data_IF_060872545116
#
_entry.id   IF_060872545116
#
_cell.length_a   1.000
_cell.length_b   1.000
_cell.length_c   1.000
_cell.angle_alpha   90.00
_cell.angle_beta   90.00
_cell.angle_gamma   90.00
#
_symmetry.space_group_name_H-M   'P 1'
#
loop_
_entity.id
_entity.type
_entity.pdbx_description
1 polymer ?
#
# COMPACT_ATOMS: atom_id res chain seq x y z
N UNK A 1 -18.48 -3.68 6.26
CA UNK A 1 -17.02 -2.76 5.99
C UNK A 1 -16.27 -4.22 5.63
N UNK A 2 -16.43 -5.17 5.33
CA UNK A 2 -15.34 -6.35 4.93
C UNK A 2 -15.19 -6.22 3.58
N UNK A 3 -15.48 -5.64 2.37
CA UNK A 3 -15.46 -6.29 1.02
C UNK A 3 -14.06 -4.87 0.75
N UNK A 4 -13.81 -3.95 0.88
CA UNK A 4 -12.52 -3.06 0.74
C UNK A 4 -10.99 -3.13 1.02
N UNK A 5 -11.03 -4.02 2.20
CA UNK A 5 -9.69 -4.41 3.25
C UNK A 5 -8.86 -5.85 2.41
N UNK A 6 -10.19 -6.92 2.60
CA UNK A 6 -9.59 -7.57 1.70
C UNK A 6 -9.04 -7.60 0.07
N UNK A 7 -9.39 -6.71 -0.55
CA UNK A 7 -8.91 -6.47 -2.38
C UNK A 7 -7.38 -5.47 -2.10
N UNK A 8 -7.09 -4.60 -1.53
CA UNK A 8 -6.47 -3.62 -1.51
C UNK A 8 -5.31 -3.47 -0.15
N UNK A 9 -5.84 -3.83 1.00
CA UNK A 9 -4.95 -3.38 1.78
C UNK A 9 -5.08 -4.62 3.00
N UNK A 10 -4.14 -4.72 4.17
CA UNK A 10 -3.88 -5.51 4.56
C UNK A 10 -4.46 -5.20 6.46
N UNK A 11 -5.48 -6.26 6.94
CA UNK A 11 -6.34 -6.39 7.83
C UNK A 11 -4.98 -6.58 9.23
N UNK A 12 -4.85 -5.92 10.20
CA UNK A 12 -3.97 -6.06 10.64
C UNK A 12 -4.79 -6.22 12.37
N UNK A 13 -6.33 -5.94 12.24
CA UNK A 13 -7.03 -6.66 13.15
C UNK A 13 -8.57 -6.70 12.83
N UNK A 14 -9.56 -6.88 13.77
CA UNK A 14 -10.76 -6.96 12.99
C UNK A 14 -11.47 -5.97 12.27
N UNK A 15 -11.48 -4.61 13.04
CA UNK A 15 -11.90 -3.37 12.50
C UNK A 15 -10.71 -2.52 11.80
N UNK A 16 -9.52 -2.88 11.46
CA UNK A 16 -8.07 -2.50 11.16
C UNK A 16 -7.42 -3.01 9.77
N UNK A 17 -7.99 -1.84 9.35
CA UNK A 17 -6.69 -1.52 7.94
C UNK A 17 -5.97 -1.09 7.60
N UNK A 18 -4.82 -1.47 6.70
CA UNK A 18 -3.79 -0.52 6.38
C UNK A 18 -3.68 -0.72 5.09
N UNK A 19 -3.09 0.04 4.56
CA UNK A 19 -3.38 0.46 2.87
C UNK A 19 -2.17 1.43 2.43
N UNK A 20 -1.49 2.69 3.16
CA UNK A 20 -0.95 3.47 2.78
C UNK A 20 -0.38 4.18 4.16
N UNK A 21 0.48 4.65 4.49
CA UNK A 21 1.13 5.06 5.68
C UNK A 21 2.06 6.46 4.95
N UNK A 22 1.99 7.62 5.44
CA UNK A 22 2.73 8.74 4.48
C UNK A 22 3.48 9.88 6.00
N UNK A 23 4.95 9.47 5.62
CA UNK A 23 5.60 10.53 6.87
C UNK A 23 6.61 11.56 5.75
N UNK A 24 5.98 12.90 6.13
CA UNK A 24 6.82 13.80 5.16
C UNK A 24 6.74 13.25 3.50
N UNK A 25 8.11 13.59 3.02
CA UNK A 25 7.92 12.68 1.58
C UNK A 25 8.13 11.20 1.19
N UNK A 26 8.16 10.37 2.53
CA UNK A 26 8.26 8.95 2.49
C UNK A 26 6.83 8.92 2.35
N UNK A 27 6.46 7.45 1.62
CA UNK A 27 5.03 6.89 1.50
C UNK A 27 5.40 5.42 1.28
N UNK A 28 4.67 4.41 2.35
CA UNK A 28 4.88 3.33 2.01
C UNK A 28 3.31 2.38 1.71
N UNK A 29 3.17 1.90 0.45
CA UNK A 29 1.91 1.56 0.33
C UNK A 29 2.36 0.32 0.89
N UNK A 30 0.76 -0.77 1.28
CA UNK A 30 1.05 -1.69 1.93
C UNK A 30 -0.26 -2.97 0.85
N UNK A 31 -0.31 -3.93 0.24
CA UNK A 31 -1.12 -4.59 -0.39
C UNK A 31 -1.32 -5.95 0.01
N UNK A 32 -2.09 -6.82 -0.46
CA UNK A 32 -2.42 -7.71 0.04
C UNK A 32 -1.65 -9.04 -0.87
N UNK A 33 -1.59 -8.19 -1.96
CA UNK A 33 -0.59 -9.52 -3.02
C UNK A 33 -0.05 -8.64 -4.28
N UNK A 34 1.02 -9.08 -4.97
CA UNK A 34 1.93 -8.35 -5.88
C UNK A 34 1.61 -7.69 -6.78
N UNK A 35 0.31 -8.16 -7.36
CA UNK A 35 -0.53 -7.61 -8.28
C UNK A 35 -2.16 -6.18 -8.06
N UNK A 36 -1.73 -6.30 -7.02
CA UNK A 36 -2.64 -5.30 -6.24
C UNK A 36 -1.25 -4.34 -5.94
N UNK A 37 -0.27 -4.51 -5.37
CA UNK A 37 0.76 -3.52 -4.94
C UNK A 37 1.31 -2.79 -6.31
N UNK A 38 1.60 -3.22 -7.67
CA UNK A 38 1.77 -2.72 -8.77
C UNK A 38 0.78 -1.64 -9.16
N UNK A 39 -0.53 -2.45 -9.12
CA UNK A 39 -1.42 -1.79 -9.46
C UNK A 39 -1.83 0.06 -8.58
N UNK A 40 -1.69 -0.18 -7.25
CA UNK A 40 -1.50 1.28 -6.25
C UNK A 40 -0.34 1.46 -7.01
N UNK A 41 0.41 1.22 -7.28
CA UNK A 41 2.06 2.25 -7.57
C UNK A 41 1.92 3.24 -8.58
N UNK A 42 1.04 2.16 -9.92
CA UNK A 42 0.53 2.57 -11.09
C UNK A 42 0.40 3.99 -10.73
N UNK A 43 -1.46 3.66 -10.05
CA UNK A 43 -2.24 4.92 -9.48
C UNK A 43 -1.53 6.02 -9.15
N UNK A 44 -0.65 5.49 -7.73
CA UNK A 44 -0.18 6.38 -6.99
C UNK A 44 1.09 7.77 -8.17
N UNK A 45 1.79 7.00 -8.78
CA UNK A 45 2.39 7.86 -9.70
C UNK A 45 1.29 8.46 -10.82
N UNK A 46 0.24 8.43 -11.14
CA UNK A 46 -0.45 8.77 -12.29
C UNK A 46 -1.11 10.18 -11.71
N UNK A 47 -1.48 9.73 -10.26
CA UNK A 47 -2.25 11.01 -9.44
C UNK A 47 -1.03 12.37 -8.96
N UNK A 48 0.03 11.74 -8.72
CA UNK A 48 1.03 12.44 -8.12
C UNK A 48 1.51 13.03 -9.64
N UNK A 49 1.76 12.90 -11.13
CA UNK A 49 1.87 13.57 -12.19
C UNK A 49 0.62 14.66 -12.23
N UNK A 50 -0.32 14.12 -12.08
CA UNK A 50 -1.75 15.22 -12.37
C UNK A 50 -1.53 16.39 -10.97
N UNK A 51 -0.67 16.08 -9.96
CA UNK A 51 -0.18 17.36 -9.13
C UNK A 51 0.89 17.95 -9.36
N UNK A 52 1.58 17.57 -10.17
CA UNK A 52 2.59 17.90 -10.47
C UNK A 52 4.33 17.57 -9.53
N UNK A 53 3.99 16.54 -9.04
CA UNK A 53 5.11 16.10 -7.81
C UNK A 53 5.40 15.09 -8.65
N UNK A 54 6.91 14.70 -8.97
CA UNK A 54 7.71 13.72 -9.39
C UNK A 54 8.18 12.84 -8.13
N UNK A 55 7.57 11.40 -8.12
CA UNK A 55 8.15 10.34 -7.63
C UNK A 55 10.01 9.89 -7.78
N UNK A 56 10.14 9.70 -6.73
CA UNK A 56 11.94 9.61 -6.77
C UNK A 56 11.71 7.64 -6.46
N UNK A 57 11.43 7.36 -7.99
CA UNK A 57 11.04 5.91 -7.93
C UNK A 57 12.36 4.73 -7.40
N UNK A 58 13.83 5.72 -7.85
CA UNK A 58 15.02 4.73 -7.79
C UNK A 58 14.93 4.96 -6.40
N UNK A 59 14.76 5.47 -5.31
CA UNK A 59 14.03 5.24 -4.21
C UNK A 59 13.66 3.96 -3.18
N UNK A 60 12.47 3.64 -4.00
CA UNK A 60 11.49 2.88 -3.46
C UNK A 60 12.07 1.16 -3.29
N UNK A 61 11.79 1.26 -2.23
CA UNK A 61 12.26 -0.55 -2.15
C UNK A 61 10.68 -1.30 -1.99
N UNK A 62 10.77 -2.40 -2.42
CA UNK A 62 10.15 -3.89 -2.31
C UNK A 62 10.36 -4.45 -1.17
N UNK A 63 9.30 -4.58 -0.09
CA UNK A 63 9.14 -5.67 0.85
C UNK A 63 8.23 -6.67 0.81
N UNK A 64 8.45 -8.22 0.40
CA UNK A 64 7.43 -9.19 0.40
C UNK A 64 7.62 -9.67 1.65
N UNK A 65 6.32 -9.70 2.73
CA UNK A 65 6.73 -10.62 3.62
C UNK A 65 5.11 -11.18 4.12
N UNK A 66 5.54 -12.89 4.16
CA UNK A 66 4.40 -13.80 4.64
C UNK A 66 3.76 -13.42 5.99
N UNK A 67 2.81 -12.33 6.10
CA UNK A 67 2.59 -12.22 7.57
C UNK A 67 1.24 -13.50 7.81
N UNK A 68 1.42 -14.46 8.67
CA UNK A 68 0.61 -15.45 9.30
C UNK A 68 0.21 -14.60 10.24
N UNK A 69 -0.63 -14.28 10.66
CA UNK A 69 -1.91 -13.89 11.32
C UNK A 69 -1.80 -14.65 12.87
N UNK A 70 -1.46 -14.61 13.58
CA UNK A 70 -1.57 -15.04 15.08
C UNK A 70 -2.74 -14.68 16.04
N UNK A 71 -3.83 -15.48 15.93
CA UNK A 71 -5.16 -14.91 16.32
C UNK A 71 -4.57 -15.52 17.72
N UNK A 72 -4.83 -14.37 18.72
CA UNK A 72 -4.70 -14.42 19.89
C UNK A 72 -6.16 -14.36 21.04
#
# INVERSE_FOLDING_TARGET
MESKCNRIGMKVKKNLCISSQLFADDQVVIAGDVDVAAYLLRKLAEEYERWGISLNITKTEHLSQRIELKEK
#
